data_IF_809204386091
#
_entry.id   IF_809204386091
#
_cell.length_a   1.000
_cell.length_b   1.000
_cell.length_c   1.000
_cell.angle_alpha   90.00
_cell.angle_beta   90.00
_cell.angle_gamma   90.00
#
_symmetry.space_group_name_H-M   'P 1'
#
loop_
_entity.id
_entity.type
_entity.pdbx_description
1 polymer ?
#
# COMPACT_ATOMS: atom_id res chain seq x y z
N UNK A 1 4.52 -1.42 0.10
CA UNK A 1 4.26 -1.08 1.26
C UNK A 1 2.53 -1.17 2.12
N UNK A 2 2.66 -1.20 3.60
CA UNK A 2 1.49 -1.79 4.43
C UNK A 2 0.39 -0.33 4.70
N UNK A 3 -0.51 -0.14 5.09
CA UNK A 3 -1.53 0.76 5.21
C UNK A 3 -2.28 -0.04 6.16
N UNK A 4 -2.60 0.43 7.27
CA UNK A 4 -3.20 -0.42 8.56
C UNK A 4 -4.41 0.85 9.26
N UNK A 5 -5.88 0.56 8.45
CA UNK A 5 -6.78 1.51 8.83
C UNK A 5 -7.51 1.23 10.01
N UNK A 6 -7.13 0.56 10.63
CA UNK A 6 -7.83 -0.88 11.71
C UNK A 6 -9.00 -1.30 10.91
N UNK A 7 -9.96 -1.17 10.30
CA UNK A 7 -11.20 -1.72 9.95
C UNK A 7 -11.00 -2.43 8.48
N UNK A 8 -9.55 -2.27 7.71
CA UNK A 8 -9.19 -3.13 6.67
C UNK A 8 -7.58 -2.26 6.60
N UNK A 9 -6.70 -3.81 5.90
CA UNK A 9 -5.42 -3.47 5.38
C UNK A 9 -5.04 -3.40 4.06
N UNK A 10 -4.50 -2.42 3.78
CA UNK A 10 -4.13 -2.15 2.01
C UNK A 10 -2.55 -2.34 1.78
N UNK A 11 -2.62 -3.17 1.08
CA UNK A 11 -0.64 -3.85 0.26
C UNK A 11 -0.75 -2.73 -0.81
N UNK A 12 -0.37 -1.81 -0.93
CA UNK A 12 0.40 -1.10 -1.88
C UNK A 12 1.72 -1.49 -2.71
N UNK A 13 1.61 -2.30 -4.04
CA UNK A 13 2.45 -2.61 -4.60
C UNK A 13 3.41 -1.31 -5.52
N UNK A 14 4.77 -1.21 -5.43
CA UNK A 14 5.27 -0.50 -6.57
C UNK A 14 5.39 -1.02 -8.03
N UNK A 15 5.64 -0.44 -8.88
CA UNK A 15 6.06 -1.21 -10.50
C UNK A 15 7.25 -1.86 -10.38
N UNK A 16 8.20 -0.92 -9.90
CA UNK A 16 9.57 -1.56 -9.20
C UNK A 16 9.60 -2.64 -7.78
N UNK A 17 8.53 -2.85 -7.71
CA UNK A 17 8.86 -3.71 -6.70
C UNK A 17 9.08 -5.39 -7.27
N UNK A 18 9.98 -5.84 -6.19
CA UNK A 18 11.00 -7.06 -6.50
C UNK A 18 9.81 -8.43 -6.95
N UNK A 19 9.64 -9.66 -7.48
CA UNK A 19 8.67 -10.89 -7.89
C UNK A 19 8.96 -11.26 -6.24
N UNK A 20 9.59 -11.49 -5.28
CA UNK A 20 9.52 -11.79 -4.08
C UNK A 20 8.61 -11.18 -3.22
N UNK A 21 8.46 -9.19 -3.23
CA UNK A 21 7.28 -8.90 -2.31
C UNK A 21 6.77 -8.64 -3.35
N UNK A 22 6.26 -9.08 -4.34
CA UNK A 22 4.63 -8.68 -4.96
C UNK A 22 3.83 -9.89 -4.38
N UNK A 23 4.52 -11.40 -4.17
CA UNK A 23 4.26 -12.23 -3.90
C UNK A 23 4.32 -12.93 -2.46
N UNK A 24 5.32 -12.25 -1.68
CA UNK A 24 5.36 -12.30 -0.37
C UNK A 24 4.53 -11.36 0.24
N UNK A 25 4.09 -10.04 -0.01
CA UNK A 25 3.56 -8.84 0.71
C UNK A 25 1.91 -9.53 1.30
N UNK A 26 1.04 -10.19 0.36
CA UNK A 26 0.06 -11.17 1.37
C UNK A 26 -0.10 -11.53 2.47
N UNK A 27 1.12 -12.13 2.00
CA UNK A 27 1.64 -13.36 3.54
C UNK A 27 1.94 -12.51 4.67
N UNK A 28 2.63 -11.93 4.51
CA UNK A 28 2.91 -10.46 5.48
C UNK A 28 2.57 -9.59 5.98
N UNK A 29 0.86 -9.29 5.46
CA UNK A 29 0.02 -8.77 6.06
C UNK A 29 -0.74 -9.95 6.74
N UNK A 30 -1.09 -11.05 6.42
CA UNK A 30 -1.64 -12.11 7.26
C UNK A 30 -0.83 -11.72 8.26
N UNK A 31 0.34 -12.61 8.49
CA UNK A 31 1.17 -12.41 9.26
C UNK A 31 1.47 -11.25 10.79
N UNK A 32 1.37 -10.56 9.47
CA UNK A 32 1.03 -8.79 11.12
C UNK A 32 -0.56 -8.47 11.64
N UNK A 33 -1.61 -9.00 10.61
CA UNK A 33 -3.05 -9.28 12.09
C UNK A 33 -2.84 -9.79 12.51
N UNK A 34 -2.34 -11.00 12.12
CA UNK A 34 -2.65 -12.47 13.05
C UNK A 34 -1.75 -12.48 14.53
N UNK A 35 -0.27 -11.22 14.01
CA UNK A 35 0.29 -11.25 15.70
C UNK A 35 0.22 -10.01 16.51
N UNK A 36 -1.11 -8.97 16.00
CA UNK A 36 -1.38 -8.13 16.53
C UNK A 36 -2.22 -8.43 18.07
N UNK A 37 -1.55 -7.67 18.86
CA UNK A 37 -1.89 -7.34 20.13
C UNK A 37 -3.29 -7.43 20.29
N UNK A 38 -3.83 -7.05 19.71
CA UNK A 38 -5.41 -5.96 19.97
C UNK A 38 -6.36 -7.24 20.00
N UNK A 39 -5.76 -8.36 19.13
CA UNK A 39 -6.59 -9.33 19.25
C UNK A 39 -7.87 -9.04 17.66
N UNK A 40 -7.77 -8.23 17.25
CA UNK A 40 -8.16 -8.35 15.53
C UNK A 40 -7.87 -9.00 14.92
N UNK A 41 -8.65 -9.60 14.17
CA UNK A 41 -8.57 -11.23 13.60
C UNK A 41 -9.33 -11.51 12.43
N UNK A 42 -9.02 -11.71 11.27
CA UNK A 42 -10.33 -11.39 9.82
C UNK A 42 -10.16 -10.55 9.33
N UNK A 43 -9.18 -9.29 9.22
CA UNK A 43 -9.60 -7.99 8.48
C UNK A 43 -9.47 -8.20 7.07
N UNK A 44 -10.48 -7.37 6.19
CA UNK A 44 -10.10 -7.91 4.54
C UNK A 44 -8.87 -6.68 4.39
N UNK A 45 -8.01 -7.66 3.73
CA UNK A 45 -6.57 -7.16 3.26
C UNK A 45 -6.88 -7.31 1.43
N UNK A 46 -6.61 -5.75 1.16
CA UNK A 46 -6.80 -5.23 -0.40
C UNK A 46 -5.60 -5.10 -0.73
N UNK A 47 -5.14 -5.32 -2.05
CA UNK A 47 -4.13 -5.46 -2.68
C UNK A 47 -3.93 -4.33 -4.22
N UNK A 48 -3.15 -2.92 -3.57
CA UNK A 48 -3.33 -2.09 -4.61
C UNK A 48 -2.43 -2.03 -5.22
N UNK A 49 -2.54 -2.08 -6.49
CA UNK A 49 -0.89 -1.31 -7.44
C UNK A 49 -0.72 0.13 -7.82
N UNK A 50 0.22 -0.12 -8.28
CA UNK A 50 0.96 1.92 -8.25
C UNK A 50 0.46 2.49 -9.46
N UNK A 51 -0.20 3.43 -9.45
CA UNK A 51 -0.76 4.33 -10.75
C UNK A 51 -2.36 3.63 -10.89
N UNK A 52 -3.15 2.58 -9.71
CA UNK A 52 -4.53 2.42 -10.14
C UNK A 52 -5.39 2.35 -8.43
N UNK A 53 -4.81 3.41 -7.32
CA UNK A 53 -5.14 3.22 -6.03
C UNK A 53 -6.29 3.94 -6.29
N UNK A 54 -7.09 3.29 -5.31
CA UNK A 54 -8.84 3.43 -5.38
C UNK A 54 -9.07 4.58 -4.61
N UNK A 55 -9.88 5.55 -4.52
CA UNK A 55 -10.18 6.37 -3.54
C UNK A 55 -10.51 6.27 -2.13
N UNK A 56 -10.79 4.84 -1.87
CA UNK A 56 -10.37 4.32 -0.32
C UNK A 56 -9.43 4.31 0.32
N UNK A 57 -8.35 4.25 -0.67
CA UNK A 57 -6.44 4.59 -0.43
C UNK A 57 -6.46 5.98 -0.10
N UNK A 58 -6.46 6.57 -1.77
CA UNK A 58 -5.56 7.66 -1.52
C UNK A 58 -6.56 9.02 -0.52
N UNK A 59 -7.88 8.83 -0.15
CA UNK A 59 -8.27 9.24 1.18
C UNK A 59 -7.61 9.73 2.25
N UNK A 60 -6.47 8.74 2.76
CA UNK A 60 -5.68 8.41 3.64
C UNK A 60 -4.46 9.42 3.55
N UNK A 61 -4.29 9.67 2.57
CA UNK A 61 -3.43 10.66 2.55
C UNK A 61 -3.77 12.45 2.34
N UNK A 62 -3.17 13.61 2.99
CA UNK A 62 -3.60 14.71 2.98
C UNK A 62 -3.80 15.14 1.74
N UNK A 63 -2.74 15.26 0.79
CA UNK A 63 -2.07 15.38 -0.35
C UNK A 63 -2.44 14.24 -1.41
N UNK A 64 -2.87 13.73 -2.69
CA UNK A 64 -2.39 12.84 -3.33
C UNK A 64 -2.14 13.55 -4.45
N UNK A 65 -1.47 13.07 -5.22
CA UNK A 65 -1.05 13.93 -6.74
C UNK A 65 -1.27 12.49 -7.59
N UNK A 66 -2.19 12.23 -8.15
CA UNK A 66 -2.62 11.39 -9.00
C UNK A 66 -1.26 11.10 -10.51
N UNK A 67 -1.11 12.29 -10.88
CA UNK A 67 -0.24 12.45 -11.82
C UNK A 67 1.12 12.06 -11.06
N UNK A 68 1.41 11.63 -9.54
CA UNK A 68 2.82 11.86 -8.91
C UNK A 68 3.81 10.44 -10.19
N UNK A 69 2.76 9.63 -10.69
CA UNK A 69 3.56 8.59 -11.15
C UNK A 69 4.07 8.98 -13.06
N UNK A 70 3.39 10.09 -13.46
CA UNK A 70 3.98 10.49 -15.03
C UNK A 70 5.23 11.20 -15.00
N UNK A 71 5.86 11.50 -14.17
CA UNK A 71 7.39 12.41 -14.06
C UNK A 71 8.07 11.44 -13.61
N UNK A 72 9.17 11.12 -13.70
CA UNK A 72 10.20 10.75 -12.69
C UNK A 72 10.60 11.92 -11.42
N UNK A 73 10.26 10.78 -10.14
CA UNK A 73 10.05 12.06 -8.96
C UNK A 73 11.58 12.60 -8.22
N UNK A 74 12.29 12.14 -9.06
CA UNK A 74 13.93 12.52 -8.91
C UNK A 74 13.89 13.94 -9.83
N UNK A 75 13.62 14.02 -11.15
CA UNK A 75 13.47 14.96 -11.48
C UNK A 75 12.71 16.03 -11.36
N UNK A 76 11.42 15.72 -10.70
CA UNK A 76 10.71 16.74 -10.07
C UNK A 76 11.51 17.56 -8.93
N UNK A 77 12.82 16.82 -7.94
CA UNK A 77 13.45 17.54 -7.23
C UNK A 77 14.92 18.09 -7.32
N UNK A 78 14.95 17.73 -8.84
CA UNK A 78 16.51 18.33 -9.03
C UNK A 78 16.50 19.55 -9.58
N UNK A 79 17.01 20.41 -9.11
CA UNK A 79 16.90 21.66 -9.68
C UNK A 79 18.54 21.58 -10.85
#
# INVERSE_FOLDING_TARGET
MLLDTWDQIFIWVGNDANAEEKNGAPKIAKEYVDTDPSGRKGLPITTIKQGAEPPTFTGWFQAWDPKMWETDPLDRIRF
#
